data_IF_548279689473
#
_entry.id   IF_548279689473
#
_cell.length_a   1.000
_cell.length_b   1.000
_cell.length_c   1.000
_cell.angle_alpha   90.00
_cell.angle_beta   90.00
_cell.angle_gamma   90.00
#
_symmetry.space_group_name_H-M   'P 1'
#
loop_
_entity.id
_entity.type
_entity.pdbx_description
1 polymer ?
#
# COMPACT_ATOMS: atom_id res chain seq x y z
N UNK A 1 -14.34 17.13 19.69
CA UNK A 1 -14.31 18.73 19.14
C UNK A 1 -13.10 18.76 18.53
N UNK A 2 -13.22 18.95 16.92
CA UNK A 2 -11.60 19.12 15.98
C UNK A 2 -11.42 20.44 16.29
N UNK A 3 -10.04 21.20 17.27
CA UNK A 3 -9.33 21.49 17.33
C UNK A 3 -9.13 22.00 16.04
N UNK A 4 -9.39 23.62 16.02
CA UNK A 4 -9.24 24.24 15.19
C UNK A 4 -7.78 24.19 14.44
N UNK A 5 -7.89 24.09 13.43
CA UNK A 5 -6.21 23.72 12.95
C UNK A 5 -5.78 24.97 12.65
N UNK A 6 -4.81 25.65 13.55
CA UNK A 6 -4.64 27.17 13.22
C UNK A 6 -3.65 27.24 11.90
N UNK A 7 -3.27 28.15 11.30
CA UNK A 7 -2.70 28.19 9.86
C UNK A 7 -1.39 28.07 10.34
N UNK A 8 -1.03 29.11 11.44
CA UNK A 8 0.51 29.14 11.50
C UNK A 8 1.33 27.99 11.68
N UNK A 9 0.25 27.17 12.95
CA UNK A 9 0.77 25.70 13.37
C UNK A 9 1.10 24.65 12.27
N UNK A 10 -0.04 24.51 11.14
CA UNK A 10 0.00 23.56 10.32
C UNK A 10 1.38 24.32 9.20
N UNK A 11 1.43 25.44 8.90
CA UNK A 11 2.63 25.60 8.24
C UNK A 11 4.06 25.07 9.17
N UNK A 12 4.44 25.44 10.50
CA UNK A 12 5.15 25.09 10.92
C UNK A 12 5.77 23.27 10.90
N UNK A 13 4.47 22.75 10.72
CA UNK A 13 4.48 21.61 10.99
C UNK A 13 4.85 21.12 9.01
N UNK A 14 4.51 21.75 8.46
CA UNK A 14 4.67 21.25 6.69
C UNK A 14 6.83 21.37 6.92
N UNK A 15 6.92 22.91 7.23
CA UNK A 15 8.18 23.06 7.07
C UNK A 15 9.25 21.67 8.01
N UNK A 16 8.66 21.54 9.06
CA UNK A 16 9.40 20.52 9.91
C UNK A 16 9.35 19.39 9.30
N UNK A 17 8.37 18.80 8.56
CA UNK A 17 8.04 17.80 7.30
C UNK A 17 9.29 17.93 6.14
N UNK A 18 8.88 19.10 5.76
CA UNK A 18 10.11 18.90 4.27
C UNK A 18 11.37 19.03 5.21
N UNK A 19 12.37 19.60 6.14
CA UNK A 19 13.23 19.77 6.99
C UNK A 19 13.58 18.02 7.24
N UNK A 20 13.10 17.71 8.03
CA UNK A 20 13.22 16.11 8.72
C UNK A 20 12.77 15.17 8.20
N UNK A 21 11.35 15.27 7.27
CA UNK A 21 11.18 14.03 6.77
C UNK A 21 11.84 13.74 4.75
N UNK A 22 11.78 15.24 4.39
CA UNK A 22 12.46 15.03 3.41
C UNK A 22 13.37 15.49 3.19
N UNK A 23 14.58 16.07 4.18
CA UNK A 23 15.67 16.42 4.32
C UNK A 23 16.11 17.81 3.47
N UNK A 24 14.95 18.72 3.24
CA UNK A 24 15.22 19.63 2.04
C UNK A 24 14.75 20.53 3.19
N UNK A 25 15.23 22.26 2.70
CA UNK A 25 15.20 23.48 3.18
C UNK A 25 13.60 23.97 1.86
N UNK A 26 13.27 25.52 2.52
CA UNK A 26 12.84 26.05 1.65
C UNK A 26 13.10 26.77 -0.29
N UNK A 27 14.59 26.53 -0.09
CA UNK A 27 15.55 27.29 -0.91
C UNK A 27 15.65 26.59 -2.23
N UNK A 28 15.89 25.28 -1.83
CA UNK A 28 16.35 23.65 -2.92
C UNK A 28 15.28 23.08 -3.00
N UNK A 29 13.74 23.10 -2.23
CA UNK A 29 12.85 22.19 -2.53
C UNK A 29 11.73 22.51 -3.98
N UNK A 30 11.88 21.79 -4.33
CA UNK A 30 10.88 21.55 -5.93
C UNK A 30 9.68 20.94 -5.22
N UNK A 31 8.61 21.03 -6.57
CA UNK A 31 7.08 20.82 -6.17
C UNK A 31 6.92 19.28 -5.41
N UNK A 32 7.88 18.29 -5.76
CA UNK A 32 7.56 16.99 -5.32
C UNK A 32 7.97 17.03 -4.19
N UNK A 33 9.06 17.44 -3.30
CA UNK A 33 9.91 17.57 -2.29
C UNK A 33 8.24 18.32 -1.09
N UNK A 34 7.81 19.36 -1.53
CA UNK A 34 6.66 20.08 -0.81
C UNK A 34 5.66 18.80 -1.05
N UNK A 35 5.00 18.32 -2.14
CA UNK A 35 4.52 17.42 -2.24
C UNK A 35 4.00 16.29 -0.91
N UNK A 36 5.46 16.14 -1.08
CA UNK A 36 6.07 14.47 0.16
C UNK A 36 5.76 15.23 1.55
N UNK A 37 6.29 16.98 2.07
CA UNK A 37 6.36 17.53 2.97
C UNK A 37 4.82 17.68 3.71
N UNK A 38 3.65 17.93 2.81
CA UNK A 38 2.19 17.98 3.22
C UNK A 38 1.61 16.58 3.16
N UNK A 39 2.16 15.53 2.73
CA UNK A 39 1.36 13.55 2.60
C UNK A 39 1.85 14.50 4.24
N UNK A 40 3.06 13.99 4.36
CA UNK A 40 3.23 13.83 5.99
C UNK A 40 2.57 14.43 7.15
N UNK A 41 2.75 15.66 6.68
CA UNK A 41 2.43 17.19 7.35
C UNK A 41 0.43 16.32 7.23
N UNK A 42 -0.65 16.32 6.41
CA UNK A 42 -2.21 15.79 6.58
C UNK A 42 -2.08 14.61 7.10
N UNK A 43 -1.27 13.58 6.61
CA UNK A 43 -0.99 12.19 7.38
C UNK A 43 -0.85 11.88 8.38
N UNK A 44 -0.33 13.19 9.65
CA UNK A 44 -0.42 13.14 10.59
C UNK A 44 -1.68 13.30 11.61
N UNK A 45 -2.57 13.76 11.16
CA UNK A 45 -3.76 14.86 11.22
C UNK A 45 -5.00 13.09 10.74
N UNK A 46 -4.51 12.32 9.61
CA UNK A 46 -5.60 11.24 9.74
C UNK A 46 -5.08 10.25 10.61
N UNK A 47 -3.58 9.99 10.71
CA UNK A 47 -3.14 8.71 11.98
C UNK A 47 -3.98 9.26 13.38
N UNK A 48 -3.95 10.30 13.47
CA UNK A 48 -4.72 10.53 15.05
C UNK A 48 -6.00 9.71 15.01
N UNK A 49 -6.91 10.10 13.80
CA UNK A 49 -8.37 9.74 13.90
C UNK A 49 -8.12 8.24 13.72
N UNK A 50 -7.48 7.35 12.90
CA UNK A 50 -7.04 6.49 12.75
C UNK A 50 -6.74 5.16 13.95
N UNK A 51 -5.87 5.77 15.07
CA UNK A 51 -5.73 5.39 16.13
C UNK A 51 -6.75 5.23 17.21
N UNK A 52 -7.49 6.51 17.08
CA UNK A 52 -8.69 6.79 17.85
C UNK A 52 -9.75 5.55 17.32
N UNK A 53 -10.21 4.91 16.32
CA UNK A 53 -11.28 4.49 15.59
C UNK A 53 -10.78 2.94 15.45
N UNK A 54 -9.79 2.28 15.55
CA UNK A 54 -8.68 1.73 16.24
C UNK A 54 -8.59 1.40 17.24
N UNK A 55 -8.43 1.93 18.17
CA UNK A 55 -9.10 1.52 19.76
C UNK A 55 -10.12 1.83 20.05
N UNK A 56 -10.80 2.12 19.47
CA UNK A 56 -12.58 2.23 19.85
C UNK A 56 -13.18 0.64 19.51
N UNK A 57 -12.54 0.48 18.19
CA UNK A 57 -13.00 -1.11 16.96
C UNK A 57 -12.45 -2.53 18.33
N UNK A 58 -11.36 -2.44 18.62
CA UNK A 58 -11.40 -3.32 19.85
C UNK A 58 -11.68 -3.32 20.82
N UNK A 59 -11.70 -2.52 21.55
CA UNK A 59 -12.59 -2.11 22.64
C UNK A 59 -13.90 -2.42 22.65
N UNK A 60 -14.74 -1.91 22.01
CA UNK A 60 -15.55 -2.64 21.78
C UNK A 60 -16.40 -4.10 21.14
N UNK A 61 -15.31 -4.82 20.40
CA UNK A 61 -15.31 -5.75 20.11
C UNK A 61 -16.19 -6.02 18.60
N UNK A 62 -16.26 -4.59 17.87
CA UNK A 62 -17.21 -5.06 17.41
C UNK A 62 -17.17 -5.89 15.93
N UNK A 63 -17.93 -6.24 15.22
CA UNK A 63 -17.88 -6.83 14.32
C UNK A 63 -17.20 -6.13 13.15
N UNK A 64 -16.56 -7.08 12.05
CA UNK A 64 -15.16 -6.69 11.33
C UNK A 64 -15.75 -7.08 10.21
N UNK A 65 -15.82 -5.86 8.75
CA UNK A 65 -15.76 -6.83 7.36
C UNK A 65 -13.89 -6.60 7.14
N UNK A 66 -14.34 -7.96 6.52
CA UNK A 66 -12.75 -8.09 5.39
C UNK A 66 -13.07 -8.25 4.06
N UNK A 67 -12.69 -7.08 3.65
CA UNK A 67 -12.82 -7.04 1.69
C UNK A 67 -11.25 -7.20 1.07
N UNK A 68 -11.44 -8.44 0.80
CA UNK A 68 -10.19 -9.38 -0.06
C UNK A 68 -10.53 -8.86 -1.72
N UNK A 69 -9.79 -8.30 -2.37
CA UNK A 69 -9.25 -7.87 -4.38
C UNK A 69 -8.10 -7.75 -4.36
N UNK A 70 -8.33 -8.58 -5.41
CA UNK A 70 -6.89 -8.60 -6.20
C UNK A 70 -6.70 -6.49 -7.03
N UNK A 71 -7.45 -5.90 -7.07
CA UNK A 71 -7.90 -4.71 -7.43
C UNK A 71 -7.65 -3.74 -6.16
N UNK A 72 -7.50 -2.53 -6.18
CA UNK A 72 -7.73 -1.32 -5.65
C UNK A 72 -7.28 -0.42 -6.47
N UNK A 73 -8.12 0.36 -7.24
CA UNK A 73 -7.91 1.41 -7.82
C UNK A 73 -8.45 3.09 -7.11
N UNK A 74 -7.77 3.22 -5.96
CA UNK A 74 -7.76 3.99 -4.82
C UNK A 74 -7.69 5.59 -5.70
N UNK A 75 -6.23 5.68 -6.25
CA UNK A 75 -6.31 7.15 -6.89
C UNK A 75 -5.28 7.87 -6.11
N UNK A 76 -5.16 9.39 -5.97
CA UNK A 76 -4.68 10.22 -5.45
C UNK A 76 -5.18 10.46 -3.88
N UNK A 77 -4.72 10.72 -3.25
CA UNK A 77 -5.21 10.41 -1.74
C UNK A 77 -5.12 11.95 -1.27
N UNK A 78 -3.87 12.66 -1.61
CA UNK A 78 -4.01 14.11 -1.20
C UNK A 78 -5.18 15.12 -0.56
N UNK A 79 -6.00 15.21 -1.90
CA UNK A 79 -7.06 16.13 -2.25
C UNK A 79 -8.02 15.59 -1.49
N UNK A 80 -8.44 14.88 -1.72
CA UNK A 80 -9.54 13.67 -1.12
C UNK A 80 -9.70 13.92 0.43
N UNK A 81 -8.09 13.14 1.47
CA UNK A 81 -8.07 13.08 2.56
C UNK A 81 -8.23 14.95 3.01
N UNK A 82 -7.20 15.65 2.64
CA UNK A 82 -7.52 17.38 2.76
C UNK A 82 -8.92 17.65 3.04
N UNK A 83 -9.37 17.47 2.01
CA UNK A 83 -11.37 17.63 2.38
C UNK A 83 -11.72 16.56 3.39
N UNK A 84 -11.77 15.44 3.39
CA UNK A 84 -12.50 14.78 4.43
C UNK A 84 -12.13 15.48 6.02
N UNK A 85 -11.08 16.25 6.08
CA UNK A 85 -10.77 16.67 7.29
C UNK A 85 -10.92 17.75 7.15
N UNK A 86 -11.10 18.53 6.41
CA UNK A 86 -11.42 19.97 6.42
C UNK A 86 -10.77 20.98 6.53
N UNK A 87 -9.36 20.56 5.93
CA UNK A 87 -8.36 21.88 6.11
C UNK A 87 -7.83 21.88 4.72
N UNK A 88 -8.52 21.63 3.68
CA UNK A 88 -8.08 22.26 2.23
C UNK A 88 -7.54 23.58 2.10
N UNK A 89 -8.39 24.19 2.86
CA UNK A 89 -8.17 26.16 2.81
C UNK A 89 -7.28 26.35 4.01
N UNK A 90 -6.93 25.95 4.89
CA UNK A 90 -5.48 25.93 5.73
C UNK A 90 -4.60 25.80 5.27
N UNK A 91 -4.19 24.37 4.61
CA UNK A 91 -3.16 23.83 3.59
C UNK A 91 -2.49 25.00 2.85
N UNK A 92 -4.16 25.62 1.74
CA UNK A 92 -3.64 26.83 0.58
C UNK A 92 -2.50 27.75 1.00
N UNK A 93 -3.35 27.74 2.42
CA UNK A 93 -3.10 29.28 2.95
C UNK A 93 -2.01 29.06 3.53
N UNK A 94 -1.37 27.83 4.33
CA UNK A 94 0.06 28.12 4.98
C UNK A 94 0.93 28.13 4.05
N UNK A 95 0.50 27.16 2.51
CA UNK A 95 1.36 26.99 1.50
C UNK A 95 1.50 28.60 0.69
N UNK A 96 0.62 29.35 0.93
CA UNK A 96 0.95 30.40 -0.07
C UNK A 96 2.01 31.14 0.79
N UNK A 97 1.66 31.35 2.14
CA UNK A 97 2.74 32.24 3.06
C UNK A 97 4.53 31.50 2.71
N UNK A 98 4.69 31.03 2.03
CA UNK A 98 5.90 30.34 1.72
C UNK A 98 6.09 30.48 0.35
N UNK A 99 5.18 31.01 -0.61
CA UNK A 99 5.53 30.84 -2.06
C UNK A 99 4.90 29.74 -2.71
N UNK A 100 4.59 28.77 -2.26
CA UNK A 100 4.23 27.34 -3.02
C UNK A 100 2.64 27.59 -3.20
N UNK A 101 2.21 26.85 -4.21
CA UNK A 101 1.25 26.95 -4.98
C UNK A 101 0.56 25.50 -4.85
N UNK A 102 -0.44 25.68 -4.16
CA UNK A 102 -1.47 23.96 -3.47
C UNK A 102 -1.71 22.96 -5.00
N UNK A 103 -2.09 23.77 -6.04
CA UNK A 103 -2.76 23.36 -7.06
C UNK A 103 -1.42 22.78 -7.80
N UNK A 104 -0.45 23.12 -7.66
CA UNK A 104 0.89 23.22 -9.03
C UNK A 104 1.23 21.30 -7.85
N UNK A 105 1.03 21.51 -6.63
CA UNK A 105 1.91 20.34 -5.97
C UNK A 105 0.94 19.41 -5.92
N UNK A 106 -0.22 19.30 -6.13
CA UNK A 106 -1.24 18.85 -6.01
C UNK A 106 -0.80 17.73 -7.59
N UNK A 107 -0.37 17.80 -8.45
CA UNK A 107 -0.32 17.25 -9.77
C UNK A 107 0.89 16.26 -9.26
N UNK A 108 2.13 16.41 -8.60
CA UNK A 108 3.50 16.09 -8.06
C UNK A 108 2.72 14.12 -7.61
N UNK A 109 1.66 14.36 -6.87
CA UNK A 109 1.18 13.02 -6.06
C UNK A 109 0.86 11.66 -6.79
N UNK A 110 2.20 11.05 -6.77
CA UNK A 110 1.66 9.66 -7.91
C UNK A 110 0.35 9.26 -7.61
N UNK A 111 -0.30 8.62 -9.12
CA UNK A 111 -1.44 7.97 -8.74
C UNK A 111 -1.39 6.71 -8.66
N UNK A 112 -1.83 6.02 -7.45
CA UNK A 112 -1.78 4.59 -7.07
C UNK A 112 -2.80 3.89 -7.89
N UNK A 113 -2.70 3.26 -9.09
CA UNK A 113 -3.51 3.20 -9.88
C UNK A 113 -3.14 1.22 -9.86
N UNK A 114 -3.74 1.32 -8.58
CA UNK A 114 -3.93 -0.47 -8.51
C UNK A 114 -4.75 -1.55 -8.98
N UNK A 115 -5.44 -1.02 -9.91
CA UNK A 115 -6.88 -1.52 -10.61
C UNK A 115 -7.07 -1.42 -11.83
N UNK A 116 -7.56 -2.47 -12.60
CA UNK A 116 -7.81 -2.23 -14.61
C UNK A 116 -9.04 -1.29 -14.35
N UNK A 117 -10.25 -1.35 -13.61
CA UNK A 117 -11.76 -1.05 -14.26
C UNK A 117 -12.46 -1.35 -13.21
N UNK A 118 -13.78 -1.74 -13.32
CA UNK A 118 -14.93 -1.42 -12.37
C UNK A 118 -14.52 -2.65 -11.06
N UNK A 119 -13.72 -3.49 -11.36
CA UNK A 119 -13.54 -4.33 -9.66
C UNK A 119 -12.82 -3.33 -8.94
N UNK A 120 -11.53 -2.79 -9.45
CA UNK A 120 -10.69 -2.13 -8.46
C UNK A 120 -11.27 -0.60 -7.93
N UNK A 121 -11.90 -0.23 -8.65
CA UNK A 121 -12.69 1.21 -8.17
C UNK A 121 -14.01 0.77 -7.42
N UNK A 122 -14.62 -0.64 -7.57
CA UNK A 122 -15.36 -0.99 -6.59
C UNK A 122 -15.31 -1.18 -4.95
N UNK A 123 -13.64 -2.25 -4.84
CA UNK A 123 -12.90 -2.17 -4.13
C UNK A 123 -13.16 -0.70 -3.01
N UNK A 124 -12.01 -0.03 -4.18
CA UNK A 124 -12.06 1.29 -3.16
C UNK A 124 -13.01 1.74 -2.77
N UNK A 125 -14.36 1.89 -3.15
CA UNK A 125 -15.71 2.69 -2.75
C UNK A 125 -16.10 2.23 -1.90
N UNK A 126 -16.17 0.81 -1.57
CA UNK A 126 -16.13 0.06 -0.63
C UNK A 126 -15.83 0.44 0.42
N UNK A 127 -14.30 0.47 0.26
CA UNK A 127 -13.65 1.02 1.07
C UNK A 127 -14.09 2.10 2.01
N UNK A 128 -13.59 3.25 1.16
CA UNK A 128 -14.68 4.53 1.36
C UNK A 128 -16.18 4.96 2.33
N UNK A 129 -16.53 3.84 1.56
CA UNK A 129 -18.31 4.14 1.97
C UNK A 129 -18.33 3.30 3.63
N UNK A 130 -17.60 2.10 3.54
CA UNK A 130 -17.89 2.04 5.12
C UNK A 130 -17.17 2.25 6.17
N UNK A 131 -15.89 3.33 5.77
CA UNK A 131 -15.64 3.94 6.74
C UNK A 131 -16.75 5.30 6.92
N UNK A 132 -17.43 5.65 5.85
CA UNK A 132 -18.12 6.78 5.78
C UNK A 132 -19.63 6.53 6.32
N UNK A 133 -19.87 5.28 6.84
CA UNK A 133 -21.14 4.83 7.37
C UNK A 133 -20.43 4.16 8.71
N UNK A 134 -19.24 4.18 9.10
CA UNK A 134 -18.67 4.15 10.57
C UNK A 134 -18.40 2.08 10.64
N UNK A 135 -18.79 1.38 9.56
CA UNK A 135 -18.53 0.05 9.78
C UNK A 135 -16.74 -0.06 9.72
N UNK A 136 -16.79 -1.08 10.89
CA UNK A 136 -15.42 -1.66 10.66
C UNK A 136 -14.41 -2.83 9.93
N UNK A 137 -14.02 -2.08 8.78
CA UNK A 137 -13.61 -2.71 7.57
C UNK A 137 -12.01 -3.15 8.00
N UNK A 138 -11.33 -3.84 6.74
CA UNK A 138 -9.91 -3.83 6.87
C UNK A 138 -10.10 -4.62 5.40
N UNK A 139 -9.24 -4.09 4.26
CA UNK A 139 -9.14 -4.20 3.05
C UNK A 139 -7.73 -5.16 2.68
N UNK A 140 -7.75 -6.39 1.99
CA UNK A 140 -6.51 -6.67 1.76
C UNK A 140 -6.59 -7.15 0.68
N UNK A 141 -5.42 -6.82 -0.28
CA UNK A 141 -4.98 -6.72 -1.58
C UNK A 141 -3.17 -7.59 -1.71
N UNK A 142 -2.56 -7.33 -3.30
CA UNK A 142 -1.53 -6.99 -3.19
C UNK A 142 -0.85 -5.72 -3.60
N UNK A 143 0.28 -4.97 -3.27
CA UNK A 143 1.30 -3.89 -3.35
C UNK A 143 1.95 -3.94 -4.52
N UNK A 144 1.26 -4.01 -6.11
CA UNK A 144 2.18 -4.12 -7.19
C UNK A 144 2.94 -2.97 -7.37
N UNK A 145 4.45 -3.24 -7.68
CA UNK A 145 5.15 -2.21 -8.11
C UNK A 145 4.77 -1.30 -9.24
N UNK A 146 4.31 -1.97 -10.03
CA UNK A 146 3.67 -1.34 -11.54
C UNK A 146 2.21 -1.58 -11.50
N UNK A 147 1.17 -0.47 -11.21
CA UNK A 147 0.29 -0.41 -10.92
C UNK A 147 0.14 -0.44 -12.88
N UNK A 148 -1.68 -0.02 -12.80
CA UNK A 148 -1.70 0.36 -14.47
C UNK A 148 -0.78 1.51 -15.35
N UNK A 149 -0.71 0.50 -16.42
CA UNK A 149 0.69 0.85 -17.48
C UNK A 149 -0.07 2.87 -17.48
N UNK A 150 0.96 3.11 -18.17
CA UNK A 150 1.08 4.86 -18.54
C UNK A 150 0.90 4.32 -19.73
N UNK A 151 0.11 5.55 -19.91
CA UNK A 151 -0.44 5.74 -21.60
C UNK A 151 0.39 6.31 -22.78
N UNK A 152 0.70 6.65 -23.39
CA UNK A 152 1.57 7.48 -24.80
C UNK A 152 1.29 7.49 -26.16
N UNK A 153 0.97 8.27 -26.89
CA UNK A 153 0.82 8.27 -28.24
C UNK A 153 2.34 8.09 -28.75
N UNK A 154 2.50 7.13 -29.57
CA UNK A 154 3.92 7.40 -31.01
C UNK A 154 3.41 6.75 -31.78
N UNK A 155 3.37 7.68 -33.13
CA UNK A 155 3.65 7.48 -34.72
C UNK A 155 2.14 6.92 -34.92
N UNK A 156 1.13 7.92 -34.02
CA UNK A 156 -0.07 7.41 -33.84
C UNK A 156 -0.65 6.33 -33.13
N UNK A 157 -0.22 5.34 -32.52
CA UNK A 157 -0.37 4.28 -31.59
C UNK A 157 -0.53 4.34 -30.43
N UNK A 158 -1.17 3.66 -29.48
CA UNK A 158 -0.92 3.52 -28.08
C UNK A 158 0.42 3.09 -28.00
N UNK A 159 0.87 3.35 -26.85
CA UNK A 159 2.15 2.89 -26.52
C UNK A 159 1.88 2.34 -25.00
N UNK A 160 2.02 1.35 -24.21
CA UNK A 160 1.83 0.89 -22.37
C UNK A 160 3.18 1.11 -21.85
N UNK A 161 3.58 2.24 -20.98
CA UNK A 161 4.79 1.69 -20.54
C UNK A 161 4.23 0.91 -19.47
N UNK A 162 4.93 0.48 -18.08
CA UNK A 162 5.15 0.13 -16.67
C UNK A 162 5.10 1.17 -15.83
N UNK A 163 3.86 2.02 -15.49
CA UNK A 163 3.52 2.91 -14.38
C UNK A 163 4.40 2.64 -13.32
N UNK A 164 5.57 3.45 -12.64
CA UNK A 164 6.32 3.27 -11.38
C UNK A 164 6.25 4.32 -10.35
N UNK A 165 4.56 4.02 -9.73
CA UNK A 165 4.13 5.00 -8.55
C UNK A 165 5.27 4.97 -7.31
N UNK A 166 6.16 3.99 -7.11
CA UNK A 166 6.75 3.81 -5.85
C UNK A 166 8.22 4.24 -5.80
N UNK A 167 8.78 4.75 -7.41
CA UNK A 167 10.41 4.48 -7.52
C UNK A 167 11.17 6.15 -7.33
N UNK A 168 9.80 7.32 -6.83
CA UNK A 168 10.16 8.69 -6.20
C UNK A 168 10.22 8.78 -4.51
N UNK A 169 10.86 7.58 -4.17
CA UNK A 169 11.07 7.72 -2.90
C UNK A 169 9.89 7.06 -1.70
N UNK A 170 9.10 5.92 -2.35
CA UNK A 170 8.03 5.47 -1.96
C UNK A 170 7.25 5.92 -1.51
N UNK A 171 6.08 5.59 -1.28
CA UNK A 171 4.39 6.13 -1.00
C UNK A 171 4.11 6.32 0.59
N UNK A 172 4.31 7.62 0.83
CA UNK A 172 3.91 8.63 1.81
C UNK A 172 2.96 8.34 2.87
N UNK A 173 1.81 7.70 1.96
CA UNK A 173 0.61 7.51 2.74
C UNK A 173 0.96 5.83 3.28
N UNK A 174 1.93 5.34 3.33
CA UNK A 174 1.91 3.82 3.65
C UNK A 174 3.02 3.56 4.74
N UNK A 175 2.58 3.00 5.62
CA UNK A 175 3.03 2.17 7.12
C UNK A 175 3.47 1.38 6.68
N UNK A 176 4.51 0.74 6.68
CA UNK A 176 5.60 -0.42 6.33
C UNK A 176 5.46 -1.31 7.53
N UNK A 177 4.66 -2.41 7.68
CA UNK A 177 4.16 -3.47 8.96
C UNK A 177 5.51 -4.93 8.58
N UNK A 178 6.34 -4.73 9.21
CA UNK A 178 7.48 -5.42 9.49
C UNK A 178 7.17 -6.75 10.51
N UNK A 179 6.08 -6.34 11.15
CA UNK A 179 5.28 -7.29 12.23
C UNK A 179 4.27 -8.24 11.36
N UNK A 180 3.88 -8.06 10.67
CA UNK A 180 2.81 -8.35 9.35
C UNK A 180 3.27 -9.31 8.55
N UNK A 181 4.09 -10.09 8.56
CA UNK A 181 4.24 -11.13 7.69
C UNK A 181 4.52 -12.34 8.05
N UNK A 182 4.70 -13.04 7.00
CA UNK A 182 3.51 -14.28 6.93
C UNK A 182 4.47 -14.89 5.65
N UNK A 183 4.76 -16.46 5.81
CA UNK A 183 5.30 -17.16 5.12
C UNK A 183 3.99 -18.40 3.84
N UNK A 184 4.23 -17.73 3.02
CA UNK A 184 3.39 -18.30 1.70
C UNK A 184 3.91 -19.71 1.11
N UNK A 185 3.75 -20.96 1.00
CA UNK A 185 4.58 -22.08 0.63
C UNK A 185 3.34 -22.41 -0.61
N UNK A 186 4.73 -22.98 -1.50
CA UNK A 186 4.06 -22.86 -2.82
C UNK A 186 4.18 -24.66 -3.48
N UNK A 187 3.43 -25.36 -4.20
CA UNK A 187 3.96 -26.38 -4.49
C UNK A 187 4.17 -27.61 -3.68
N UNK A 188 5.68 -28.36 -3.96
CA UNK A 188 6.14 -28.81 -3.46
C UNK A 188 5.31 -30.71 -3.33
N UNK A 189 5.48 -31.83 -2.33
CA UNK A 189 4.56 -32.61 -2.16
C UNK A 189 3.88 -33.29 -0.62
N UNK A 190 3.01 -33.54 -0.40
CA UNK A 190 2.36 -33.89 0.77
C UNK A 190 3.12 -35.66 1.32
N UNK A 191 3.76 -35.63 2.35
CA UNK A 191 4.31 -37.05 2.69
C UNK A 191 3.62 -37.36 3.78
N UNK A 192 2.62 -38.59 3.89
CA UNK A 192 2.51 -39.11 4.81
C UNK A 192 3.43 -40.45 5.45
N UNK A 193 3.31 -40.59 6.84
CA UNK A 193 4.06 -40.98 7.60
C UNK A 193 3.02 -41.93 8.18
N UNK A 194 4.18 -43.23 8.22
CA UNK A 194 3.11 -44.82 8.44
C UNK A 194 2.38 -44.43 9.59
N UNK A 195 2.31 -43.66 10.27
CA UNK A 195 1.74 -43.69 12.07
C UNK A 195 1.25 -41.96 12.29
N UNK A 196 1.70 -41.04 11.20
CA UNK A 196 1.61 -39.29 11.69
C UNK A 196 0.49 -38.68 10.73
N UNK A 197 0.15 -37.52 11.10
CA UNK A 197 -0.68 -36.74 10.23
C UNK A 197 0.45 -36.28 8.39
N UNK A 198 -0.37 -36.30 7.85
CA UNK A 198 0.26 -35.81 6.81
C UNK A 198 0.84 -34.69 6.32
N UNK A 199 2.41 -34.44 6.20
CA UNK A 199 3.07 -33.08 6.09
C UNK A 199 3.38 -32.67 4.67
N UNK A 200 3.04 -31.64 4.39
CA UNK A 200 3.37 -30.97 3.11
C UNK A 200 4.62 -30.13 3.62
N UNK A 201 5.40 -30.82 2.24
CA UNK A 201 6.53 -30.33 2.05
C UNK A 201 6.39 -29.30 0.93
N UNK A 202 6.74 -27.91 1.38
CA UNK A 202 6.48 -27.14 0.11
C UNK A 202 7.57 -26.88 -1.09
N UNK A 203 8.06 -26.72 -2.15
CA UNK A 203 8.67 -26.41 -3.27
C UNK A 203 9.27 -24.77 -2.80
N UNK A 204 8.66 -24.35 -2.71
CA UNK A 204 9.21 -22.48 -2.97
C UNK A 204 8.12 -22.04 -1.47
N UNK A 205 9.03 -21.12 -0.87
CA UNK A 205 8.17 -20.41 0.03
C UNK A 205 8.58 -18.72 -0.35
N UNK A 206 7.64 -17.26 0.24
CA UNK A 206 7.80 -16.61 -0.03
C UNK A 206 6.68 -16.07 1.47
N UNK A 207 7.59 -14.80 1.80
CA UNK A 207 7.10 -14.23 2.32
C UNK A 207 6.38 -12.76 1.99
N UNK A 208 5.22 -12.62 2.56
CA UNK A 208 4.01 -11.53 2.31
C UNK A 208 4.58 -10.45 3.26
N UNK A 209 4.88 -9.20 3.79
CA UNK A 209 4.92 -7.82 4.32
C UNK A 209 3.72 -7.29 4.10
N UNK A 210 3.30 -6.90 5.00
CA UNK A 210 2.12 -5.98 5.02
C UNK A 210 2.18 -4.21 4.69
N UNK A 211 1.60 -3.79 3.74
CA UNK A 211 1.77 -2.02 3.63
C UNK A 211 0.48 -1.82 4.78
N UNK A 212 0.13 -0.74 5.51
CA UNK A 212 -1.18 -0.31 5.69
C UNK A 212 -1.11 1.12 5.46
N UNK A 213 -2.47 1.34 4.64
CA UNK A 213 -2.52 2.74 4.52
C UNK A 213 -4.17 2.79 5.44
N UNK A 214 -4.33 4.19 5.84
CA UNK A 214 -5.71 4.78 6.54
C UNK A 214 -6.05 5.15 5.12
N UNK A 215 -7.90 4.85 5.41
CA UNK A 215 -8.92 5.04 4.08
C UNK A 215 -9.76 6.02 5.00
N UNK A 216 -9.94 6.75 4.96
CA UNK A 216 -10.25 7.96 5.28
C UNK A 216 -12.36 7.77 4.25
N UNK A 217 -13.34 7.83 5.55
CA UNK A 217 -14.57 8.19 4.58
C UNK A 217 -14.79 9.43 4.72
N UNK A 218 -16.44 10.34 4.28
CA UNK A 218 -17.11 11.40 4.68
C UNK A 218 -16.22 12.15 5.74
N UNK A 219 -15.81 13.11 6.08
CA UNK A 219 -15.69 13.95 6.86
C UNK A 219 -14.60 12.98 7.93
N UNK A 220 -14.17 12.00 7.60
CA UNK A 220 -13.10 11.16 8.58
C UNK A 220 -13.64 10.98 9.65
N UNK A 221 -14.84 10.58 10.35
CA UNK A 221 -15.33 10.23 11.64
C UNK A 221 -14.68 9.27 12.06
N UNK A 222 -14.62 8.13 10.87
CA UNK A 222 -14.04 6.17 11.17
C UNK A 222 -13.42 6.52 10.04
N UNK A 223 -12.13 5.78 10.18
CA UNK A 223 -10.93 5.35 9.70
C UNK A 223 -10.56 3.62 9.59
N UNK A 224 -10.77 3.19 8.10
CA UNK A 224 -10.61 1.95 7.93
C UNK A 224 -9.00 1.62 7.74
N UNK A 225 -8.22 0.13 7.42
CA UNK A 225 -7.02 0.11 6.75
C UNK A 225 -7.25 -0.78 5.53
N UNK A 226 -6.33 -0.03 4.85
CA UNK A 226 -6.00 -0.97 3.35
C UNK A 226 -4.58 -1.68 3.61
N UNK A 227 -4.69 -3.15 3.49
CA UNK A 227 -3.06 -3.94 3.86
C UNK A 227 -2.73 -4.16 2.81
N UNK A 228 -2.10 -3.91 1.93
CA UNK A 228 -1.42 -4.80 0.59
C UNK A 228 -0.06 -5.32 0.70
N UNK A 229 -0.22 -6.41 0.51
CA UNK A 229 1.00 -7.40 0.28
C UNK A 229 2.22 -7.50 -0.52
N UNK A 230 3.48 -6.90 0.03
CA UNK A 230 4.48 -7.37 -1.02
C UNK A 230 5.18 -8.62 -0.74
N UNK A 231 5.94 -9.19 -1.78
CA UNK A 231 6.22 -10.15 -1.57
C UNK A 231 7.73 -10.22 -1.72
N UNK A 232 8.27 -10.88 -1.17
CA UNK A 232 9.77 -10.80 -0.44
C UNK A 232 10.45 -12.29 -0.27
N UNK A 233 11.41 -13.00 -0.56
CA UNK A 233 12.61 -14.35 -0.82
C UNK A 233 12.25 -14.80 1.01
N UNK A 234 11.65 -15.74 0.71
CA UNK A 234 12.12 -16.50 2.48
C UNK A 234 13.37 -17.09 2.66
N UNK A 235 13.95 -16.99 1.58
CA UNK A 235 15.56 -17.63 1.85
C UNK A 235 15.96 -16.13 2.05
N UNK A 236 17.68 -16.50 2.81
CA UNK A 236 18.57 -15.26 2.51
C UNK A 236 19.19 -15.22 1.07
N UNK A 237 19.80 -13.63 1.09
CA UNK A 237 20.52 -13.75 -0.30
C UNK A 237 21.86 -14.77 -0.48
N UNK A 238 22.16 -15.25 -1.66
CA UNK A 238 22.97 -16.33 -1.76
C UNK A 238 24.57 -15.44 -1.78
N UNK A 239 25.02 -15.42 -0.51
CA UNK A 239 26.50 -14.27 -0.75
C UNK A 239 27.57 -15.62 -1.42
N UNK A 240 27.04 -16.74 -1.37
CA UNK A 240 28.76 -18.29 -2.39
C UNK A 240 28.16 -17.73 -3.68
N UNK A 241 26.97 -17.69 -4.24
CA UNK A 241 26.74 -17.51 -5.61
C UNK A 241 27.65 -16.32 -6.09
N UNK A 242 27.42 -15.56 -5.15
CA UNK A 242 27.55 -14.05 -5.36
C UNK A 242 29.07 -13.87 -5.50
N UNK A 243 29.97 -14.24 -4.60
CA UNK A 243 31.40 -14.25 -4.22
C UNK A 243 32.08 -15.19 -5.26
N UNK A 244 31.51 -15.63 -5.94
CA UNK A 244 32.08 -16.19 -7.16
C UNK A 244 31.47 -16.52 -8.66
N UNK A 245 31.16 -14.80 -8.60
CA UNK A 245 30.71 -13.86 -10.18
C UNK A 245 28.96 -14.37 -10.28
N UNK A 246 28.35 -15.86 -10.14
CA UNK A 246 26.99 -16.14 -10.14
C UNK A 246 25.87 -14.91 -9.74
N UNK A 247 26.13 -13.61 -10.31
CA UNK A 247 25.37 -12.64 -9.84
C UNK A 247 23.74 -13.06 -9.84
N UNK A 248 23.69 -13.44 -11.08
CA UNK A 248 22.17 -14.04 -11.72
C UNK A 248 21.66 -15.08 -11.00
N UNK A 249 22.07 -16.14 -10.38
CA UNK A 249 21.85 -16.96 -9.75
C UNK A 249 21.49 -16.14 -8.30
N UNK A 250 22.44 -15.74 -7.68
CA UNK A 250 22.74 -14.99 -6.47
C UNK A 250 21.55 -14.39 -6.51
N UNK A 251 20.67 -13.90 -7.17
CA UNK A 251 19.15 -12.95 -6.90
C UNK A 251 18.47 -13.84 -7.40
N UNK A 252 18.60 -14.67 -8.16
CA UNK A 252 17.00 -15.89 -8.63
C UNK A 252 15.94 -16.16 -7.85
N UNK A 253 15.99 -16.07 -6.29
CA UNK A 253 14.90 -16.68 -5.80
C UNK A 253 14.33 -15.19 -5.32
N UNK A 254 15.21 -13.84 -5.59
CA UNK A 254 14.63 -12.34 -4.88
C UNK A 254 13.46 -12.00 -6.06
N UNK A 255 14.28 -12.56 -7.49
CA UNK A 255 13.37 -12.14 -8.96
C UNK A 255 12.21 -12.86 -8.53
N UNK A 256 12.25 -14.13 -8.48
CA UNK A 256 10.76 -14.86 -8.22
C UNK A 256 10.19 -14.81 -7.44
N UNK A 257 10.13 -14.50 -6.23
CA UNK A 257 9.84 -14.08 -5.15
C UNK A 257 8.94 -12.47 -5.37
N UNK A 258 9.78 -11.80 -5.96
CA UNK A 258 9.20 -10.46 -6.20
C UNK A 258 8.01 -10.49 -7.36
N UNK A 259 8.39 -11.05 -8.12
CA UNK A 259 7.52 -11.18 -9.57
C UNK A 259 6.13 -11.47 -8.88
N UNK A 260 5.97 -11.78 -7.79
CA UNK A 260 4.21 -12.55 -7.50
C UNK A 260 3.78 -10.70 -6.77
N UNK A 261 4.16 -9.47 -6.54
CA UNK A 261 3.63 -8.69 -6.39
C UNK A 261 4.30 -7.11 -7.33
N UNK A 262 4.61 -7.18 -8.68
CA UNK A 262 5.51 -7.06 -9.47
C UNK A 262 4.46 -6.19 -10.73
N UNK A 263 3.27 -7.07 -11.12
CA UNK A 263 2.70 -6.54 -12.10
C UNK A 263 1.25 -7.31 -12.36
N UNK A 264 0.26 -5.87 -11.89
CA UNK A 264 -1.15 -6.55 -11.91
C UNK A 264 -1.91 -6.99 -13.56
N UNK A 265 -1.93 -7.79 -13.03
CA UNK A 265 -2.65 -8.70 -14.47
C UNK A 265 -1.50 -9.34 -15.91
N UNK A 266 -0.74 -10.33 -15.56
CA UNK A 266 0.19 -10.71 -16.12
C UNK A 266 -0.01 -11.32 -17.26
N UNK A 267 0.11 -11.32 -18.82
CA UNK A 267 -0.55 -11.83 -19.76
C UNK A 267 -0.34 -13.08 -19.18
N UNK A 268 -1.79 -13.82 -19.79
CA UNK A 268 -2.29 -15.41 -19.26
C UNK A 268 -2.26 -16.47 -20.77
N UNK A 269 -2.22 -15.75 -21.65
CA UNK A 269 -1.62 -16.31 -22.86
C UNK A 269 -1.07 -17.79 -22.68
N UNK A 270 0.29 -17.33 -22.26
CA UNK A 270 1.19 -18.51 -21.68
C UNK A 270 1.59 -19.47 -20.46
N UNK A 271 1.60 -20.21 -20.85
CA UNK A 271 1.12 -21.76 -19.18
C UNK A 271 1.91 -20.97 -18.07
N UNK A 272 3.07 -20.11 -18.36
CA UNK A 272 3.58 -19.11 -17.28
C UNK A 272 2.79 -18.37 -16.47
N UNK A 273 2.27 -17.51 -17.57
CA UNK A 273 1.68 -16.40 -16.97
C UNK A 273 -0.02 -16.96 -16.25
N UNK A 274 -0.50 -18.03 -16.91
CA UNK A 274 -1.79 -18.35 -16.09
C UNK A 274 -1.08 -19.08 -14.45
N UNK A 275 0.33 -19.69 -14.35
CA UNK A 275 0.62 -19.95 -12.96
C UNK A 275 0.87 -18.60 -12.74
N UNK A 276 1.37 -17.80 -12.76
CA UNK A 276 1.74 -16.88 -12.24
C UNK A 276 0.53 -16.21 -11.72
N UNK A 277 -0.63 -16.06 -12.02
CA UNK A 277 -2.04 -15.39 -11.57
C UNK A 277 -2.14 -15.96 -10.67
N UNK A 278 -2.29 -17.51 -11.03
CA UNK A 278 -3.22 -18.26 -9.84
C UNK A 278 -2.41 -18.16 -8.29
N UNK A 279 -0.62 -18.29 -8.89
CA UNK A 279 0.07 -17.79 -7.49
C UNK A 279 -0.27 -16.29 -6.52
N UNK A 280 -0.34 -15.77 -7.75
CA UNK A 280 -0.99 -13.93 -6.68
C UNK A 280 -2.14 -14.34 -6.28
N UNK A 281 -3.19 -14.71 -7.01
CA UNK A 281 -4.46 -14.64 -5.95
C UNK A 281 -4.27 -15.79 -4.76
N UNK A 282 -3.46 -16.97 -4.81
CA UNK A 282 -3.07 -17.36 -3.42
C UNK A 282 -2.33 -17.12 -2.57
N UNK A 283 -1.38 -16.32 -3.03
CA UNK A 283 -0.29 -15.47 -2.45
C UNK A 283 -1.11 -14.30 -1.37
N UNK A 284 -1.68 -13.75 -1.85
CA UNK A 284 -2.53 -12.39 -0.91
C UNK A 284 -3.91 -13.27 -0.79
N UNK A 285 -4.47 -14.10 -0.56
CA UNK A 285 -5.54 -14.84 -0.01
C UNK A 285 -4.80 -15.67 1.70
N UNK A 286 -3.66 -16.64 0.89
CA UNK A 286 -3.29 -17.21 2.20
C UNK A 286 -2.42 -15.99 3.07
N UNK A 287 -1.80 -14.97 2.79
CA UNK A 287 -1.14 -14.43 3.47
C UNK A 287 -2.58 -13.50 4.53
N UNK A 288 -3.54 -12.63 3.97
CA UNK A 288 -4.74 -12.52 4.41
C UNK A 288 -5.84 -13.33 5.61
N UNK A 289 -5.50 -14.44 4.89
CA UNK A 289 -6.50 -15.49 5.54
C UNK A 289 -5.53 -15.65 6.98
N UNK A 290 -4.19 -15.61 7.10
CA UNK A 290 -3.27 -16.09 8.15
C UNK A 290 -3.25 -14.20 9.52
N UNK A 291 -3.48 -13.20 8.33
CA UNK A 291 -3.41 -12.16 9.21
C UNK A 291 -4.36 -11.99 10.27
N UNK A 292 -5.98 -12.26 9.50
CA UNK A 292 -6.88 -12.57 10.02
C UNK A 292 -7.33 -13.34 11.43
N UNK A 293 -6.80 -14.94 11.08
CA UNK A 293 -6.67 -15.59 12.07
C UNK A 293 -5.58 -15.25 13.34
N UNK A 294 -4.62 -14.90 12.70
CA UNK A 294 -3.49 -14.28 13.71
C UNK A 294 -4.61 -13.38 14.99
N UNK A 295 -4.96 -11.83 13.89
CA UNK A 295 -6.15 -10.73 14.79
C UNK A 295 -6.69 -11.71 15.72
N UNK A 296 -7.78 -12.71 15.40
CA UNK A 296 -8.53 -13.18 16.12
C UNK A 296 -7.97 -13.56 17.74
N UNK A 297 -7.20 -14.68 16.94
CA UNK A 297 -6.60 -15.67 18.47
C UNK A 297 -5.81 -14.60 19.18
N UNK A 298 -5.40 -13.40 19.20
CA UNK A 298 -4.62 -12.46 19.88
C UNK A 298 -5.73 -11.64 20.72
N UNK A 299 -7.11 -11.32 20.44
CA UNK A 299 -8.61 -11.11 20.91
C UNK A 299 -8.92 -11.80 21.69
N UNK A 300 -9.42 -13.23 21.14
CA UNK A 300 -10.06 -14.07 22.24
C UNK A 300 -8.97 -15.60 22.08
#
# INVERSE_FOLDING_TARGET
MVAILEKEDFKRTILKRLIYGVGKDTDYAVPRDWCVALTYAVRQHLLDRWMETTKRVYREDVKRVYYLSMEFLIGRLLADTMENLGITEVCRAALADVGVDLDEILHEEPDAALGNGGLGRLAACYMDSMSTVGIAAFGYGIRYEHGLFRQHIAEGWQIEEAEAWLTQGGNPWELHRSEASYIVPFGGFIQQDAAGPECWHPAEQVVAIGNDTAVAGWKAKHLNTLRLWSAKPAQTFDLSQFNVGNYLEAAAHEVLAETLSRVLYPDDSTPQGRELRLKQEYFFTSASLQDLVRRYLLTH
#
